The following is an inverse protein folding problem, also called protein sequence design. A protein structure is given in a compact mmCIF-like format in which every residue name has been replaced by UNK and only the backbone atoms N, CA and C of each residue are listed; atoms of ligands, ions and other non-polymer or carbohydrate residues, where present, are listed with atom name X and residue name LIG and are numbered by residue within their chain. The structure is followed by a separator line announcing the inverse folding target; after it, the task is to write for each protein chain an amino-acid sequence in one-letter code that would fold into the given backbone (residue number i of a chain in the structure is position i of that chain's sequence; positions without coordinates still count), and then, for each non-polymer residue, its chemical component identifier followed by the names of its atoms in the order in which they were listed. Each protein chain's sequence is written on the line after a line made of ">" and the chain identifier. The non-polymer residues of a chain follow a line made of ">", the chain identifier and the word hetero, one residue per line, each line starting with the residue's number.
data_IF_658094390577
#
_entry.id   IF_658094390577
#
_cell.length_a   1.000
_cell.length_b   1.000
_cell.length_c   1.000
_cell.angle_alpha   90.00
_cell.angle_beta   90.00
_cell.angle_gamma   90.00
#
_symmetry.space_group_name_H-M   'P 1'
#
loop_
_entity.id
_entity.type
_entity.pdbx_description
1 polymer ?
#
# COMPACT_ATOMS: atom_id res chain seq x y z
N UNK A 1 3.80 -82.28 11.31
CA UNK A 1 2.46 -80.96 10.22
C UNK A 1 1.68 -80.12 11.44
N UNK A 2 2.49 -78.54 11.05
CA UNK A 2 2.32 -77.92 10.35
C UNK A 2 0.82 -76.66 10.64
N UNK A 3 1.70 -75.98 11.57
CA UNK A 3 0.62 -74.64 11.45
C UNK A 3 1.01 -73.78 12.61
N UNK A 4 1.98 -72.79 12.61
CA UNK A 4 2.09 -71.57 12.28
C UNK A 4 1.77 -70.93 12.78
N UNK A 5 2.42 -70.18 13.86
CA UNK A 5 2.31 -68.94 14.43
C UNK A 5 2.51 -67.46 13.60
N UNK A 6 1.45 -66.95 13.96
CA UNK A 6 0.92 -65.78 13.34
C UNK A 6 1.23 -64.16 14.47
N UNK A 7 2.24 -63.71 14.99
CA UNK A 7 2.09 -62.33 15.42
C UNK A 7 1.56 -61.71 15.39
N UNK A 8 0.48 -61.14 16.19
CA UNK A 8 -0.08 -59.75 15.57
C UNK A 8 1.07 -58.83 16.35
N UNK A 9 1.99 -57.92 15.30
CA UNK A 9 2.71 -56.43 15.57
C UNK A 9 1.45 -55.51 15.72
N UNK A 10 1.29 -54.89 17.15
CA UNK A 10 0.25 -53.90 17.33
C UNK A 10 1.37 -52.94 17.11
N UNK A 11 1.36 -52.58 15.65
CA UNK A 11 2.38 -50.60 15.54
C UNK A 11 1.92 -49.69 16.60
N UNK A 12 2.33 -49.51 17.49
CA UNK A 12 2.23 -48.48 18.23
C UNK A 12 2.72 -47.23 17.92
N UNK A 13 1.84 -46.78 16.81
CA UNK A 13 2.30 -45.01 16.04
C UNK A 13 2.11 -44.32 17.52
N UNK A 14 3.74 -43.68 17.61
CA UNK A 14 4.09 -42.76 18.55
C UNK A 14 3.42 -41.77 17.66
N UNK A 15 2.48 -41.06 18.23
CA UNK A 15 1.61 -39.69 18.09
C UNK A 15 2.73 -38.54 18.21
N UNK A 16 3.67 -38.41 17.38
CA UNK A 16 4.40 -37.27 18.07
C UNK A 16 3.66 -35.57 17.81
N UNK A 17 3.02 -35.61 19.56
CA UNK A 17 2.77 -34.48 19.63
C UNK A 17 3.45 -33.24 19.30
N UNK A 18 3.10 -32.50 17.93
CA UNK A 18 4.06 -31.38 18.05
C UNK A 18 4.02 -30.35 19.32
N UNK A 19 4.68 -29.99 20.47
CA UNK A 19 4.05 -29.15 20.97
C UNK A 19 3.43 -27.45 19.96
N UNK A 20 2.24 -27.68 20.26
CA UNK A 20 1.90 -26.39 19.87
C UNK A 20 1.67 -25.59 21.17
N UNK A 21 2.87 -24.74 21.38
CA UNK A 21 2.94 -23.87 22.42
C UNK A 21 1.94 -23.15 21.87
N UNK A 22 1.29 -22.84 22.55
CA UNK A 22 -0.04 -21.46 22.44
C UNK A 22 0.80 -20.12 23.06
N UNK A 23 1.71 -19.62 22.65
CA UNK A 23 1.99 -17.99 22.47
C UNK A 23 1.19 -17.50 22.83
N UNK A 24 0.88 -16.60 23.87
CA UNK A 24 -0.21 -16.12 24.42
C UNK A 24 -0.36 -14.31 23.33
N UNK A 25 -0.87 -14.49 22.40
CA UNK A 25 -0.87 -13.41 21.63
C UNK A 25 -1.51 -11.81 22.56
N UNK A 26 -1.15 -10.99 22.53
CA UNK A 26 -1.52 -9.48 23.33
C UNK A 26 -2.37 -8.92 22.06
N UNK A 27 -3.48 -8.22 22.03
CA UNK A 27 -3.73 -7.34 21.44
C UNK A 27 -3.82 -6.08 22.54
N UNK A 28 -3.09 -4.88 21.87
CA UNK A 28 -3.42 -3.94 23.22
C UNK A 28 -3.83 -2.58 21.87
N UNK A 29 -4.88 -1.45 22.42
CA UNK A 29 -4.96 -0.42 21.40
C UNK A 29 -3.88 0.52 22.50
N UNK A 30 -3.18 1.24 22.18
CA UNK A 30 -2.31 2.16 23.00
C UNK A 30 -1.75 3.10 21.78
N UNK A 31 -2.24 4.38 23.17
CA UNK A 31 -1.60 5.94 22.52
C UNK A 31 -0.13 5.45 23.00
N UNK A 32 0.68 6.01 22.26
CA UNK A 32 2.27 6.48 22.71
C UNK A 32 3.51 5.45 21.55
N UNK A 33 3.22 4.73 21.07
CA UNK A 33 4.13 3.93 19.92
C UNK A 33 4.04 4.48 18.55
N UNK A 34 3.80 6.18 18.79
CA UNK A 34 4.20 6.81 17.85
C UNK A 34 5.47 7.14 16.76
N UNK A 35 6.01 6.37 15.86
CA UNK A 35 6.99 6.93 14.99
C UNK A 35 7.26 8.52 15.41
N UNK A 36 8.37 8.76 14.94
CA UNK A 36 9.01 10.43 15.09
C UNK A 36 8.22 10.84 13.67
N UNK A 37 7.86 11.43 13.66
CA UNK A 37 7.44 12.09 11.89
C UNK A 37 8.87 13.06 12.11
N UNK A 38 9.02 13.22 10.91
CA UNK A 38 10.43 13.79 10.07
C UNK A 38 10.10 15.54 10.40
N UNK A 39 10.86 16.16 11.01
CA UNK A 39 10.60 17.89 11.12
C UNK A 39 10.60 18.68 10.09
N UNK A 40 10.50 19.97 9.53
CA UNK A 40 10.22 20.07 8.04
C UNK A 40 11.31 21.29 7.95
N UNK A 41 11.87 20.84 6.63
CA UNK A 41 13.07 21.30 6.21
C UNK A 41 12.85 23.01 5.29
N UNK A 42 11.44 23.26 5.07
CA UNK A 42 11.70 24.27 4.26
C UNK A 42 10.24 23.96 2.84
N UNK A 43 9.48 24.92 2.67
CA UNK A 43 8.75 24.13 1.42
C UNK A 43 7.19 23.06 1.70
N UNK A 44 7.81 22.34 0.75
CA UNK A 44 6.85 21.32 1.07
C UNK A 44 8.01 20.34 1.27
N UNK A 45 7.16 18.93 1.57
CA UNK A 45 8.13 17.51 1.89
C UNK A 45 7.59 16.34 2.04
N UNK A 46 7.95 15.39 1.47
CA UNK A 46 7.41 13.80 1.40
C UNK A 46 7.95 12.64 0.48
N UNK A 47 7.71 11.51 1.12
CA UNK A 47 8.16 10.44 0.82
C UNK A 47 7.38 9.40 1.05
N UNK A 48 7.38 8.31 -0.27
CA UNK A 48 6.32 7.35 0.33
C UNK A 48 7.12 5.98 -0.51
N UNK A 49 6.92 5.02 0.11
CA UNK A 49 7.89 3.76 0.07
C UNK A 49 6.52 2.83 -0.09
N UNK A 50 6.40 1.48 -1.07
CA UNK A 50 5.99 0.18 -0.55
C UNK A 50 6.56 -0.66 0.08
N UNK A 51 7.35 -0.66 0.25
CA UNK A 51 8.04 -1.88 1.08
C UNK A 51 9.84 -1.51 1.57
N UNK A 52 9.96 -1.49 2.84
CA UNK A 52 11.10 -0.77 3.24
C UNK A 52 11.61 -1.94 4.37
N UNK A 53 12.63 -2.89 4.43
CA UNK A 53 13.53 -3.87 4.86
C UNK A 53 14.87 -3.95 5.55
N UNK A 54 14.78 -3.59 6.84
CA UNK A 54 16.54 -3.60 7.65
C UNK A 54 16.25 -5.36 7.82
N UNK A 55 17.70 -5.45 7.88
CA UNK A 55 18.10 -6.40 8.33
C UNK A 55 19.70 -6.72 8.62
N UNK A 56 20.14 -7.76 9.50
CA UNK A 56 21.48 -7.35 10.14
C UNK A 56 22.67 -7.41 9.32
N UNK A 57 22.29 -7.12 8.17
CA UNK A 57 23.68 -6.65 7.03
C UNK A 57 23.13 -5.99 6.03
N UNK A 58 21.70 -5.73 5.84
CA UNK A 58 21.49 -4.49 4.71
C UNK A 58 20.06 -4.16 4.98
N UNK A 59 19.75 -2.80 4.76
CA UNK A 59 19.01 -2.19 4.13
C UNK A 59 18.37 -2.24 2.47
N UNK A 60 16.86 -2.49 2.74
CA UNK A 60 16.26 -2.43 1.33
C UNK A 60 15.14 -1.48 0.91
N UNK A 61 14.48 -0.82 0.18
CA UNK A 61 13.64 -0.06 -0.32
C UNK A 61 12.97 -0.50 -1.31
N UNK A 62 11.76 -0.77 -1.67
CA UNK A 62 10.89 -0.95 -2.81
C UNK A 62 10.22 -0.10 -2.72
N UNK A 63 9.30 0.24 -4.24
CA UNK A 63 8.72 1.18 -4.63
C UNK A 63 8.51 2.96 -3.93
N UNK A 64 10.08 3.35 -3.94
CA UNK A 64 10.03 4.48 -3.45
C UNK A 64 10.54 5.66 -4.05
N UNK A 65 9.37 6.75 -3.61
CA UNK A 65 9.62 8.23 -4.04
C UNK A 65 10.69 8.56 -4.33
N UNK A 66 12.12 8.46 -3.71
CA UNK A 66 12.19 9.14 -2.84
C UNK A 66 12.13 10.43 -2.22
N UNK A 67 12.76 11.07 -1.89
CA UNK A 67 12.14 13.04 -0.94
C UNK A 67 11.78 13.88 -1.99
N UNK A 68 10.45 13.84 -1.92
CA UNK A 68 9.92 15.43 -2.53
C UNK A 68 10.99 16.39 -2.27
N UNK A 69 11.36 17.66 -3.15
CA UNK A 69 11.61 18.75 -3.10
C UNK A 69 10.72 19.93 -2.59
N UNK A 70 11.90 20.73 -1.77
CA UNK A 70 11.17 21.92 -1.24
C UNK A 70 10.35 22.58 -2.14
N UNK A 71 10.55 23.12 -3.14
CA UNK A 71 9.59 23.82 -4.32
C UNK A 71 8.03 23.06 -4.72
N UNK A 72 7.91 22.08 -4.04
CA UNK A 72 6.83 20.96 -4.33
C UNK A 72 7.13 19.47 -5.51
N UNK A 73 6.11 19.78 -6.34
CA UNK A 73 5.75 18.98 -7.45
C UNK A 73 5.40 17.14 -7.23
N UNK A 74 5.31 16.28 -8.30
CA UNK A 74 4.90 14.80 -8.03
C UNK A 74 5.76 14.23 -8.27
N UNK A 75 6.08 12.97 -7.30
CA UNK A 75 7.63 11.98 -7.32
C UNK A 75 6.42 10.63 -7.26
N UNK A 76 6.49 9.53 -8.12
CA UNK A 76 6.49 8.42 -7.70
C UNK A 76 7.28 7.49 -7.61
N UNK A 77 6.91 6.51 -7.14
CA UNK A 77 7.63 4.86 -7.06
C UNK A 77 6.45 3.86 -7.03
N UNK A 78 6.52 2.66 -8.20
CA UNK A 78 6.22 1.43 -8.74
C UNK A 78 7.26 -0.01 -8.57
N UNK A 79 6.46 -1.28 -8.33
CA UNK A 79 6.71 -2.17 -8.12
C UNK A 79 6.26 -3.18 -8.91
N UNK A 80 6.07 -4.00 -9.99
CA UNK A 80 5.40 -4.72 -10.22
C UNK A 80 5.12 -6.55 -9.11
N UNK A 81 6.13 -6.74 -8.59
CA UNK A 81 6.60 -7.66 -7.22
C UNK A 81 8.08 -7.43 -6.10
N UNK A 82 8.29 -7.99 -5.21
CA UNK A 82 9.19 -8.02 -4.12
C UNK A 82 8.69 -9.43 -3.31
N UNK A 83 10.37 -10.07 -3.67
CA UNK A 83 10.38 -10.99 -2.94
C UNK A 83 12.00 -11.30 -2.30
N UNK A 84 11.89 -11.04 -1.42
CA UNK A 84 13.26 -11.13 -0.71
C UNK A 84 13.43 -11.86 0.51
N UNK A 85 12.82 -12.91 0.41
CA UNK A 85 12.96 -13.75 1.51
C UNK A 85 12.30 -13.71 2.44
N UNK A 86 12.38 -12.29 3.47
CA UNK A 86 11.06 -11.93 4.55
C UNK A 86 10.07 -11.19 4.24
N UNK A 87 10.24 -10.74 3.54
CA UNK A 87 9.38 -9.82 2.65
C UNK A 87 8.63 -9.96 1.07
N UNK A 88 7.41 -10.32 0.94
CA UNK A 88 6.73 -10.31 -0.53
C UNK A 88 5.75 -9.64 -0.44
N UNK A 89 5.42 -9.12 -1.45
CA UNK A 89 4.03 -8.30 -2.30
C UNK A 89 4.08 -8.10 -3.70
N UNK A 90 2.76 -7.42 -4.13
CA UNK A 90 2.50 -7.48 -5.46
C UNK A 90 1.78 -6.01 -5.23
N UNK A 91 2.23 -5.47 -6.67
CA UNK A 91 1.16 -4.35 -6.94
C UNK A 91 1.86 -3.28 -5.76
N UNK A 92 3.32 -2.92 -5.66
CA UNK A 92 3.34 -1.90 -4.92
C UNK A 92 3.31 -0.42 -5.96
N UNK A 93 3.09 0.33 -5.24
CA UNK A 93 2.36 2.11 -5.68
C UNK A 93 2.43 2.54 -4.45
N UNK A 94 3.38 3.55 -4.95
CA UNK A 94 4.04 4.68 -3.85
C UNK A 94 3.63 6.25 -4.98
N UNK A 95 3.35 7.44 -3.84
CA UNK A 95 3.24 9.03 -4.61
C UNK A 95 3.58 9.92 -3.46
N UNK A 96 4.19 10.97 -3.84
CA UNK A 96 4.36 11.76 -2.84
C UNK A 96 3.86 13.35 -4.02
N UNK A 97 3.51 14.12 -3.07
CA UNK A 97 3.16 15.69 -4.50
C UNK A 97 3.52 16.60 -3.11
N UNK A 98 3.37 17.82 -3.55
CA UNK A 98 3.02 19.26 -2.91
C UNK A 98 3.35 20.37 -3.93
N UNK A 99 2.11 21.08 -3.45
CA UNK A 99 1.33 22.73 -4.25
C UNK A 99 0.25 22.75 -3.60
N UNK A 100 0.12 23.95 -4.32
CA UNK A 100 -1.66 24.49 -3.66
C UNK A 100 -1.98 25.10 -1.89
N UNK A 101 -0.69 24.63 -1.28
CA UNK A 101 -0.86 24.55 -0.07
C UNK A 101 -0.94 23.67 0.60
N UNK A 102 -0.86 22.41 0.08
CA UNK A 102 -0.81 20.63 0.34
C UNK A 102 0.24 19.79 -0.23
N UNK A 103 0.63 19.28 1.13
CA UNK A 103 2.08 18.38 0.94
C UNK A 103 0.82 16.98 0.96
N UNK A 104 1.38 16.19 0.27
CA UNK A 104 0.31 14.60 0.21
C UNK A 104 1.14 13.48 -0.14
N UNK A 105 0.90 12.37 0.72
CA UNK A 105 1.81 11.42 0.19
C UNK A 105 0.86 9.96 0.54
N UNK A 106 1.05 9.02 -0.46
CA UNK A 106 0.37 7.25 0.20
C UNK A 106 1.47 6.60 -0.66
N UNK A 107 1.32 5.17 -0.02
CA UNK A 107 1.92 4.03 -0.56
C UNK A 107 1.00 3.25 -0.58
N UNK A 108 0.72 1.54 -1.39
CA UNK A 108 -0.21 0.58 -1.17
C UNK A 108 0.45 -0.51 -1.57
N UNK A 109 0.18 -1.70 -1.08
CA UNK A 109 0.82 -2.95 -1.59
C UNK A 109 -0.36 -4.22 -1.48
N UNK A 110 -0.39 -4.81 -2.76
CA UNK A 110 -1.57 -6.14 -2.88
C UNK A 110 -0.79 -7.41 -2.19
N UNK A 111 -1.33 -8.45 -1.62
CA UNK A 111 -0.84 -9.68 -0.95
C UNK A 111 0.59 -9.71 -0.60
N UNK A 112 0.28 -8.65 0.79
CA UNK A 112 1.69 -8.70 1.36
C UNK A 112 1.75 -10.57 2.25
N UNK A 113 2.84 -10.91 2.55
CA UNK A 113 3.29 -12.13 3.02
C UNK A 113 4.73 -11.61 3.80
N UNK A 114 4.86 -11.28 4.94
CA UNK A 114 6.09 -11.03 5.46
C UNK A 114 6.19 -12.84 6.61
N UNK A 115 7.64 -13.19 6.62
CA UNK A 115 8.54 -14.29 7.22
C UNK A 115 8.98 -14.10 7.69
N UNK A 116 9.71 -14.36 8.74
CA UNK A 116 10.71 -14.12 9.56
C UNK A 116 10.96 -15.34 10.43
N UNK A 117 12.23 -15.98 9.45
CA UNK A 117 12.45 -17.00 10.41
C UNK A 117 11.90 -18.14 10.63
N UNK A 118 10.79 -18.43 10.52
CA UNK A 118 9.93 -18.82 10.63
C UNK A 118 9.07 -18.67 11.88
N UNK A 119 9.70 -17.56 12.98
CA UNK A 119 8.86 -17.11 14.23
C UNK A 119 7.87 -16.55 14.31
N UNK A 120 7.54 -15.31 12.83
CA UNK A 120 6.49 -15.20 12.82
C UNK A 120 5.47 -15.17 11.52
N UNK A 121 4.55 -15.44 10.86
CA UNK A 121 4.24 -15.14 9.58
C UNK A 121 3.01 -14.14 9.88
N UNK A 122 3.27 -13.11 9.07
CA UNK A 122 1.94 -11.80 8.91
C UNK A 122 1.59 -11.94 7.19
N UNK A 123 0.63 -11.81 7.18
CA UNK A 123 -0.47 -11.82 5.79
C UNK A 123 -1.19 -11.26 5.73
N UNK A 124 -1.58 -9.52 4.56
CA UNK A 124 -2.67 -9.26 4.07
C UNK A 124 -3.04 -9.34 2.90
N UNK A 125 -3.98 -8.70 2.76
CA UNK A 125 -4.98 -8.85 1.17
C UNK A 125 -4.26 -7.55 0.46
N UNK A 126 -4.09 -6.58 1.47
CA UNK A 126 -3.91 -5.13 0.81
C UNK A 126 -3.74 -4.53 1.91
N UNK A 127 -2.46 -3.58 1.50
CA UNK A 127 -2.05 -2.31 2.92
C UNK A 127 -1.80 -1.22 2.37
N UNK A 128 -1.94 0.18 2.65
CA UNK A 128 -2.12 1.28 2.02
C UNK A 128 -1.87 1.98 3.76
N UNK A 129 -1.17 3.02 3.29
CA UNK A 129 -0.23 4.45 4.14
C UNK A 129 -0.86 5.53 3.31
N UNK A 130 -1.83 6.31 3.90
CA UNK A 130 -2.06 7.93 3.44
C UNK A 130 -1.92 9.34 4.17
N UNK A 131 -1.09 10.49 4.37
CA UNK A 131 -0.72 10.62 4.49
C UNK A 131 -1.33 12.61 3.61
N UNK A 132 -1.64 13.56 4.90
CA UNK A 132 -1.79 15.08 3.76
C UNK A 132 -1.50 15.95 5.52
N UNK A 133 -0.90 16.88 4.70
CA UNK A 133 -0.27 17.98 5.61
C UNK A 133 -0.86 19.12 4.62
N UNK A 134 -1.58 20.20 5.53
CA UNK A 134 -1.75 21.54 5.00
C UNK A 134 -1.74 22.36 6.03
N UNK A 135 -1.59 24.44 5.83
CA UNK A 135 -1.21 24.77 7.11
C UNK A 135 -2.39 25.18 7.46
N UNK A 136 -3.23 25.19 7.12
CA UNK A 136 -4.79 25.65 7.88
C UNK A 136 -5.23 24.05 8.62
N UNK A 137 -5.47 23.17 7.57
CA UNK A 137 -6.26 21.73 8.16
C UNK A 137 -5.22 21.39 9.48
N UNK A 138 -3.43 21.72 9.31
CA UNK A 138 -2.54 20.76 9.94
C UNK A 138 -2.40 19.22 9.11
N UNK A 139 -1.62 18.36 10.13
CA UNK A 139 -1.10 16.98 9.31
C UNK A 139 -2.00 16.04 9.78
N UNK A 140 -2.39 15.01 8.60
CA UNK A 140 -3.48 14.08 9.34
C UNK A 140 -2.61 13.01 8.74
N UNK A 141 -3.50 11.80 8.92
CA UNK A 141 -2.76 10.71 8.46
C UNK A 141 -3.85 9.59 8.60
N UNK A 142 -3.96 8.43 7.66
CA UNK A 142 -4.66 7.33 8.05
C UNK A 142 -3.50 5.68 7.52
N UNK A 143 -4.16 4.58 7.71
CA UNK A 143 -3.65 3.67 6.49
C UNK A 143 -5.48 3.02 6.45
N UNK A 144 -4.89 1.54 5.67
CA UNK A 144 -6.42 0.66 5.36
C UNK A 144 -5.72 -0.21 5.22
N UNK A 145 -6.05 -1.53 5.89
CA UNK A 145 -5.42 -2.96 6.13
C UNK A 145 -6.60 -4.22 5.84
N UNK A 146 -6.78 -4.61 5.41
CA UNK A 146 -7.71 -5.50 4.59
C UNK A 146 -7.15 -7.20 4.79
N UNK A 147 -7.80 -8.07 5.21
CA UNK A 147 -7.49 -9.38 5.15
C UNK A 147 -6.09 -9.76 6.18
N UNK A 148 -5.62 -8.91 7.31
CA UNK A 148 -4.69 -9.20 7.89
C UNK A 148 -4.88 -10.58 9.56
N UNK A 149 -3.72 -11.31 8.80
CA UNK A 149 -3.30 -12.34 9.47
C UNK A 149 -2.35 -12.50 10.28
N UNK A 150 -1.92 -13.34 11.18
CA UNK A 150 -0.52 -13.09 11.98
C UNK A 150 -0.90 -14.68 12.90
N UNK A 151 0.40 -15.16 11.81
CA UNK A 151 0.53 -16.78 12.53
C UNK A 151 -0.98 -17.33 11.79
N UNK A 152 -1.62 -17.37 10.59
CA UNK A 152 -2.72 -17.71 10.61
C UNK A 152 -3.95 -17.39 11.37
N UNK A 153 -3.89 -16.39 12.33
CA UNK A 153 -4.70 -15.88 12.96
C UNK A 153 -5.50 -14.75 12.22
N UNK A 154 -6.64 -14.30 12.47
CA UNK A 154 -7.33 -13.34 11.68
C UNK A 154 -7.24 -12.08 12.79
N UNK A 155 -6.77 -10.63 12.35
CA UNK A 155 -6.75 -9.43 13.10
C UNK A 155 -7.98 -8.96 13.10
N UNK A 156 -8.16 -8.28 13.75
CA UNK A 156 -9.66 -7.36 13.73
C UNK A 156 -8.50 -5.73 13.90
N UNK A 157 -8.53 -5.21 12.54
CA UNK A 157 -7.52 -3.97 12.35
C UNK A 157 -8.57 -2.93 12.73
N UNK A 158 -8.77 -2.30 13.81
CA UNK A 158 -9.51 -1.08 14.54
C UNK A 158 -9.74 0.11 13.84
N UNK A 159 -8.42 0.26 13.05
CA UNK A 159 -8.39 1.87 12.76
C UNK A 159 -7.61 2.53 13.62
N UNK A 160 -7.38 2.14 15.08
CA UNK A 160 -7.02 3.06 16.04
C UNK A 160 -5.37 3.77 15.62
N UNK A 161 -4.88 4.50 15.52
CA UNK A 161 -3.41 4.88 15.56
C UNK A 161 -2.69 3.74 16.69
N UNK A 162 -1.52 2.95 16.62
CA UNK A 162 -0.44 2.41 17.03
C UNK A 162 -1.42 1.21 17.60
N UNK A 163 -2.33 0.58 17.26
CA UNK A 163 -2.62 -0.82 17.83
C UNK A 163 -1.98 -1.97 17.20
N UNK A 164 -1.57 -2.56 18.30
CA UNK A 164 -0.03 -3.60 18.75
C UNK A 164 -0.35 -5.04 18.72
N UNK A 165 0.20 -5.49 17.83
CA UNK A 165 -0.77 -7.02 18.10
C UNK A 165 1.63 -7.86 18.30
N UNK A 166 1.40 -7.93 19.44
CA UNK A 166 2.78 -8.99 19.78
C UNK A 166 2.80 -10.21 20.28
N UNK A 167 3.89 -10.60 20.44
CA UNK A 167 4.28 -11.58 22.13
C UNK A 167 5.46 -11.27 22.85
N UNK A 168 5.42 -10.84 23.74
CA UNK A 168 6.40 -10.46 24.97
C UNK A 168 8.09 -11.21 24.21
N UNK A 169 8.74 -10.33 23.92
CA UNK A 169 10.33 -10.90 23.71
C UNK A 169 10.81 -12.02 21.85
N UNK A 170 9.58 -11.73 21.52
CA UNK A 170 9.65 -12.73 19.83
C UNK A 170 9.36 -11.29 18.84
N UNK A 171 8.24 -10.61 18.68
CA UNK A 171 7.83 -10.03 17.67
C UNK A 171 6.90 -9.16 18.59
N UNK A 172 7.17 -7.71 17.47
CA UNK A 172 5.80 -6.48 17.47
C UNK A 172 5.68 -6.36 16.04
N UNK A 173 4.17 -5.98 15.71
CA UNK A 173 3.36 -5.66 14.68
C UNK A 173 2.47 -4.42 15.63
N UNK A 174 3.22 -3.33 15.00
CA UNK A 174 2.29 -2.26 14.61
C UNK A 174 1.59 -1.73 13.69
N UNK A 175 0.15 -1.39 14.11
CA UNK A 175 -0.85 -1.20 12.41
C UNK A 175 -1.51 -0.20 13.14
N UNK A 176 -1.07 0.83 11.61
CA UNK A 176 -1.52 2.03 11.70
C UNK A 176 -0.37 3.16 12.78
N UNK A 177 0.63 2.79 12.77
CA UNK A 177 1.66 3.64 13.18
C UNK A 177 1.79 4.95 12.73
N UNK A 178 1.39 6.19 13.64
CA UNK A 178 1.33 7.26 13.00
C UNK A 178 2.51 8.63 13.77
N UNK A 179 3.33 9.10 13.32
CA UNK A 179 3.82 10.44 14.07
C UNK A 179 3.75 11.91 13.45
N UNK A 180 3.43 12.61 14.59
CA UNK A 180 2.96 13.59 14.08
C UNK A 180 3.23 14.78 14.53
N UNK A 181 4.14 16.14 14.03
CA UNK A 181 4.11 17.39 14.47
C UNK A 181 3.31 18.27 13.53
N UNK A 182 2.79 19.02 14.44
CA UNK A 182 1.80 20.44 14.15
C UNK A 182 1.94 21.57 15.05
N UNK A 183 3.24 22.35 14.42
CA UNK A 183 3.24 23.43 15.11
C UNK A 183 2.74 25.17 14.28
N UNK A 184 3.06 25.88 14.76
CA UNK A 184 2.11 26.85 13.57
C UNK A 184 3.47 26.95 12.40
N UNK A 185 4.55 26.58 12.52
CA UNK A 185 5.92 26.73 11.84
C UNK A 185 5.64 25.48 10.64
N UNK A 186 5.61 24.18 11.18
CA UNK A 186 5.61 22.99 10.60
C UNK A 186 4.28 22.07 10.81
N UNK A 187 3.86 21.46 9.41
CA UNK A 187 2.81 20.19 9.89
C UNK A 187 3.58 18.99 8.85
N UNK A 188 3.87 17.85 9.86
CA UNK A 188 4.54 16.45 9.33
C UNK A 188 3.71 16.08 9.96
N UNK A 189 3.79 14.58 9.05
CA UNK A 189 2.87 13.50 9.14
C UNK A 189 3.67 12.69 9.10
N UNK A 190 4.13 11.27 9.45
CA UNK A 190 4.24 10.18 8.81
C UNK A 190 3.24 9.04 9.22
N UNK A 191 2.85 8.01 8.51
CA UNK A 191 2.25 6.62 8.64
C UNK A 191 2.78 5.85 8.00
N UNK A 192 3.33 4.38 8.61
CA UNK A 192 3.28 3.11 8.77
C UNK A 192 2.27 2.25 8.36
N UNK A 193 1.75 1.42 7.83
CA UNK A 193 0.64 0.70 7.84
C UNK A 193 0.77 -0.25 8.05
N UNK A 194 2.00 -0.82 8.37
CA UNK A 194 2.21 -1.72 9.09
C UNK A 194 4.00 -2.33 9.47
N UNK A 195 3.79 -1.89 10.66
CA UNK A 195 5.41 -2.06 11.16
C UNK A 195 5.51 -3.39 12.12
N UNK A 196 6.63 -3.90 11.58
CA UNK A 196 7.27 -5.64 11.87
C UNK A 196 8.11 -5.25 12.77
N UNK A 197 8.87 -5.71 13.88
CA UNK A 197 9.80 -6.24 14.82
C UNK A 197 9.81 -7.74 14.91
N UNK A 198 11.10 -7.79 14.66
CA UNK A 198 11.67 -9.60 15.16
C UNK A 198 12.53 -9.75 15.10
N UNK A 199 13.44 -9.84 15.95
CA UNK A 199 15.45 -10.81 16.02
C UNK A 199 15.54 -9.42 15.45
N UNK A 200 15.70 -8.58 15.18
CA UNK A 200 16.89 -7.15 14.78
C UNK A 200 16.68 -7.15 13.36
N UNK A 201 15.39 -8.17 12.57
CA UNK A 201 14.58 -7.64 11.47
C UNK A 201 13.48 -6.60 11.84
N UNK A 202 13.63 -5.47 10.79
CA UNK A 202 12.45 -4.45 11.12
C UNK A 202 12.01 -4.43 9.35
N UNK A 203 10.64 -4.31 9.36
CA UNK A 203 9.94 -4.33 7.92
C UNK A 203 8.98 -3.63 8.10
N UNK A 204 8.50 -2.28 7.46
CA UNK A 204 7.42 -1.58 7.18
C UNK A 204 6.88 -1.63 5.71
N UNK A 205 5.83 -2.13 6.16
CA UNK A 205 4.91 -1.97 4.41
C UNK A 205 3.33 -0.65 4.49
N UNK A 206 3.45 -0.03 3.41
CA UNK A 206 3.33 1.16 3.49
C UNK A 206 3.70 1.98 3.98
N UNK A 207 4.64 2.42 3.84
CA UNK A 207 4.92 3.90 4.73
C UNK A 207 4.40 5.14 3.75
N UNK A 208 4.19 6.24 4.12
CA UNK A 208 4.13 7.27 3.39
C UNK A 208 4.04 8.72 4.49
N UNK A 209 5.32 9.88 4.09
CA UNK A 209 5.80 10.71 5.17
C UNK A 209 4.99 12.32 4.03
N UNK A 210 4.55 12.89 4.94
CA UNK A 210 3.99 14.47 4.26
C UNK A 210 4.47 15.64 5.14
N UNK A 211 5.45 16.70 4.72
CA UNK A 211 5.49 18.00 5.68
C UNK A 211 5.22 19.12 4.42
N UNK A 212 5.12 20.26 5.38
CA UNK A 212 5.08 21.46 5.02
C UNK A 212 5.10 22.37 5.91
N UNK A 213 6.47 24.03 5.68
CA UNK A 213 6.32 24.31 6.30
C UNK A 213 5.77 25.67 6.17
N UNK A 214 5.24 26.33 7.30
CA UNK A 214 4.42 27.28 7.36
C UNK A 214 4.56 29.19 8.17
N UNK A 215 4.40 29.93 7.64
CA UNK A 215 3.76 29.88 6.21
C UNK A 215 4.32 29.83 5.03
N UNK A 216 4.02 29.59 3.59
CA UNK A 216 3.81 29.74 2.88
C UNK A 216 4.59 30.73 2.18
N UNK A 217 6.37 30.78 1.95
CA UNK A 217 6.51 31.94 1.11
C UNK A 217 6.20 32.08 0.03
N UNK A 218 6.43 32.71 -1.09
CA UNK A 218 6.65 32.91 -2.49
C UNK A 218 7.66 32.40 -2.80
N UNK A 219 7.90 31.31 -3.11
CA UNK A 219 9.38 30.47 -3.58
C UNK A 219 9.55 29.80 -2.61
N UNK A 220 9.29 29.24 -1.31
CA UNK A 220 8.95 27.83 -0.86
C UNK A 220 7.89 26.96 -1.24
N UNK A 221 7.72 26.95 -2.19
CA UNK A 221 6.11 25.94 -2.78
C UNK A 221 6.09 26.95 -4.69
N UNK A 222 7.34 27.59 -5.04
CA UNK A 222 7.54 28.32 -6.35
C UNK A 222 6.62 27.77 -7.17
N UNK A 223 5.71 26.62 -7.71
CA UNK A 223 4.41 26.50 -8.41
C UNK A 223 3.23 27.44 -8.34
N UNK A 224 3.16 28.40 -9.57
CA UNK A 224 1.46 28.84 -9.39
C UNK A 224 0.59 27.81 -8.82
N UNK A 225 -0.55 28.00 -9.07
CA UNK A 225 -1.46 26.95 -8.67
C UNK A 225 -1.56 26.75 -10.61
N UNK A 226 -1.02 25.46 -10.55
CA UNK A 226 -0.98 24.74 -11.83
C UNK A 226 -2.10 23.72 -11.83
N UNK A 227 -2.81 24.24 -12.96
CA UNK A 227 -3.86 23.29 -13.06
C UNK A 227 -3.36 21.89 -13.21
N UNK A 228 -3.84 21.01 -12.08
CA UNK A 228 -3.72 19.50 -12.51
C UNK A 228 -4.89 18.75 -12.24
N UNK A 229 -4.76 17.56 -12.35
CA UNK A 229 -5.93 16.40 -12.66
C UNK A 229 -5.62 15.26 -13.06
N UNK A 230 -5.09 14.42 -11.89
CA UNK A 230 -4.41 13.34 -11.81
C UNK A 230 -5.77 12.57 -10.73
N UNK A 231 -5.46 11.05 -11.35
CA UNK A 231 -6.16 10.35 -10.05
C UNK A 231 -5.19 9.07 -9.74
N UNK A 232 -5.26 8.54 -8.51
CA UNK A 232 -4.29 7.42 -8.07
C UNK A 232 -5.36 6.59 -7.26
N UNK A 233 -5.09 5.20 -7.62
CA UNK A 233 -5.63 4.35 -6.89
C UNK A 233 -5.64 3.21 -6.46
N UNK A 234 -5.34 2.52 -5.68
CA UNK A 234 -4.49 0.99 -5.54
C UNK A 234 -5.88 0.13 -4.35
N UNK A 235 -5.57 -1.32 -4.56
CA UNK A 235 -6.81 -2.11 -3.89
C UNK A 235 -7.19 -3.63 -5.06
N UNK A 236 -7.98 -3.86 -4.77
CA UNK A 236 -8.43 -4.73 -4.85
C UNK A 236 -10.34 -5.17 -5.56
N UNK A 237 -10.34 -5.91 -6.38
CA UNK A 237 -11.72 -6.31 -7.00
C UNK A 237 -11.90 -7.94 -6.67
N UNK A 238 -13.37 -8.43 -6.23
CA UNK A 238 -13.36 -9.82 -6.53
C UNK A 238 -13.37 -10.10 -7.92
N UNK A 239 -12.82 -11.43 -8.40
CA UNK A 239 -12.90 -12.01 -9.52
C UNK A 239 -12.77 -13.72 -9.19
N UNK A 240 -14.03 -14.01 -9.72
CA UNK A 240 -14.66 -15.43 -9.74
C UNK A 240 -13.27 -16.65 -8.50
N UNK A 241 -13.80 -15.54 -7.34
CA UNK A 241 -13.68 -16.06 -5.89
C UNK A 241 -12.38 -15.49 -5.73
N UNK A 242 -11.25 -15.38 -6.50
CA UNK A 242 -10.04 -14.60 -6.38
C UNK A 242 -10.04 -13.50 -5.90
N UNK A 243 -9.11 -12.23 -5.63
CA UNK A 243 -8.25 -11.04 -5.77
C UNK A 243 -8.05 -10.32 -7.14
N UNK A 244 -8.72 -9.59 -7.57
CA UNK A 244 -7.71 -8.82 -8.90
C UNK A 244 -7.03 -7.20 -8.17
N UNK A 245 -5.65 -8.16 -8.14
CA UNK A 245 -5.07 -6.28 -7.53
C UNK A 245 -4.80 -5.28 -8.63
N UNK A 246 -4.79 -3.69 -8.11
CA UNK A 246 -4.23 -3.36 -9.04
C UNK A 246 -3.60 -1.71 -8.32
N UNK A 247 -3.05 -1.11 -9.33
CA UNK A 247 -1.98 0.16 -8.75
C UNK A 247 -1.91 0.54 -9.53
N UNK A 248 -2.54 2.34 -9.51
CA UNK A 248 -2.38 3.33 -10.41
C UNK A 248 -2.35 4.31 -10.23
N UNK A 249 -1.71 5.68 -11.34
CA UNK A 249 -1.54 6.83 -10.99
C UNK A 249 -1.47 7.42 -13.01
N UNK A 250 -2.73 8.38 -13.05
CA UNK A 250 -3.01 8.81 -14.52
C UNK A 250 -3.47 10.39 -14.17
N UNK A 251 -2.54 11.12 -15.30
CA UNK A 251 -3.67 11.85 -15.58
C UNK A 251 -2.41 13.78 -15.68
N UNK A 252 -2.66 14.42 -15.66
CA UNK A 252 -1.96 15.90 -15.73
C UNK A 252 -1.40 16.31 -14.00
N UNK A 253 -0.22 15.96 -13.98
CA UNK A 253 0.36 16.30 -12.91
C UNK A 253 0.96 18.15 -13.01
N UNK A 254 1.11 18.93 -12.42
CA UNK A 254 1.49 19.73 -12.04
C UNK A 254 2.81 20.07 -13.17
N UNK A 255 3.05 20.77 -13.98
CA UNK A 255 4.24 21.37 -14.86
C UNK A 255 4.39 19.83 -15.39
N UNK A 256 3.27 19.08 -15.71
CA UNK A 256 3.86 17.91 -16.33
C UNK A 256 3.05 17.16 -17.52
N UNK A 257 3.46 17.31 -18.66
CA UNK A 257 2.59 15.90 -20.13
C UNK A 257 1.71 15.09 -19.06
N UNK A 258 0.71 14.62 -19.60
CA UNK A 258 0.10 13.16 -19.51
C UNK A 258 0.82 12.31 -19.01
N UNK A 259 0.93 11.57 -17.96
CA UNK A 259 1.53 10.81 -17.55
C UNK A 259 0.63 9.56 -16.93
N UNK A 260 1.37 8.32 -16.70
CA UNK A 260 0.91 7.43 -15.95
C UNK A 260 1.56 6.44 -15.93
N UNK A 261 0.48 5.05 -14.97
CA UNK A 261 1.63 3.93 -15.04
C UNK A 261 -0.10 2.87 -14.23
N UNK A 262 -0.22 1.54 -14.66
CA UNK A 262 -1.28 1.08 -14.37
C UNK A 262 -0.36 -0.75 -13.97
N UNK A 263 -0.46 -1.26 -12.66
CA UNK A 263 -0.15 -3.03 -12.56
C UNK A 263 -2.00 -3.40 -12.06
N UNK A 264 -1.98 -4.57 -12.70
CA UNK A 264 -3.37 -5.51 -12.46
C UNK A 264 -3.10 -6.63 -12.28
N UNK A 265 -3.15 -7.39 -11.55
CA UNK A 265 -3.20 -8.91 -11.34
C UNK A 265 -4.44 -9.38 -11.17
N UNK A 266 -4.91 -10.36 -12.30
CA UNK A 266 -6.03 -11.41 -11.62
C UNK A 266 -5.68 -12.68 -11.50
N UNK A 267 -5.67 -12.87 -10.24
CA UNK A 267 -5.27 -14.50 -9.83
C UNK A 267 -6.49 -15.25 -10.07
N UNK A 268 -7.48 -15.18 -10.85
CA UNK A 268 -8.11 -16.34 -11.30
C UNK A 268 -7.55 -16.57 -12.71
N UNK A 269 -7.58 -15.69 -13.59
CA UNK A 269 -6.87 -15.69 -14.69
C UNK A 269 -5.49 -16.20 -14.78
N UNK A 270 -4.94 -16.14 -13.45
CA UNK A 270 -3.45 -16.07 -13.17
C UNK A 270 -2.59 -14.69 -14.69
N UNK A 271 -3.69 -13.48 -14.83
CA UNK A 271 -2.82 -12.78 -16.16
C UNK A 271 -2.43 -11.42 -15.23
N UNK A 272 -1.24 -10.79 -15.40
CA UNK A 272 -0.98 -9.59 -14.94
C UNK A 272 -0.50 -8.90 -16.15
N UNK A 273 -1.63 -7.23 -16.23
CA UNK A 273 -1.19 -6.39 -16.96
C UNK A 273 -0.75 -5.57 -16.55
N UNK A 274 0.63 -5.24 -17.49
CA UNK A 274 1.10 -3.64 -17.07
C UNK A 274 1.49 -2.74 -18.00
N UNK A 275 0.76 -1.29 -17.91
CA UNK A 275 0.96 -0.12 -18.81
C UNK A 275 2.34 -0.09 -19.25
N UNK A 276 2.27 -0.04 -20.59
CA UNK A 276 3.71 0.88 -21.17
C UNK A 276 3.50 2.23 -21.48
N UNK A 277 2.74 2.43 -21.22
CA UNK A 277 2.08 3.90 -21.50
C UNK A 277 0.76 4.55 -21.23
N UNK A 278 0.48 5.99 -20.92
CA UNK A 278 -1.15 6.90 -20.63
C UNK A 278 -0.59 7.42 -22.09
N UNK A 279 -1.63 7.53 -22.85
CA UNK A 279 -2.11 7.85 -24.06
C UNK A 279 -3.59 8.68 -24.22
N UNK A 280 -4.31 8.96 -23.26
CA UNK A 280 -5.78 9.84 -23.33
C UNK A 280 -5.89 9.69 -21.65
N UNK A 281 -6.63 10.66 -21.42
CA UNK A 281 -6.78 10.96 -19.73
C UNK A 281 -8.06 11.81 -20.13
N UNK A 282 -9.32 11.28 -19.42
CA UNK A 282 -10.72 12.15 -19.66
C UNK A 282 -11.18 12.43 -18.42
N UNK A 283 -12.41 13.51 -18.40
CA UNK A 283 -13.23 13.66 -17.61
C UNK A 283 -14.85 13.76 -17.88
N UNK A 284 -14.63 13.94 -19.09
CA UNK A 284 -16.01 14.53 -19.77
C UNK A 284 -17.33 13.27 -19.43
N UNK A 285 -17.40 13.58 -17.88
CA UNK A 285 -18.69 12.36 -17.25
C UNK A 285 -19.53 12.87 -16.59
N UNK A 286 -20.92 12.35 -16.47
CA UNK A 286 -21.63 12.81 -15.19
C UNK A 286 -21.60 13.15 -14.25
N UNK A 287 -20.51 11.94 -14.13
CA UNK A 287 -20.01 11.52 -12.63
C UNK A 287 -18.93 12.66 -12.56
N UNK A 288 -18.74 14.01 -11.90
CA UNK A 288 -17.71 14.99 -11.58
C UNK A 288 -16.45 14.02 -11.06
N UNK A 289 -16.27 12.72 -10.00
CA UNK A 289 -15.19 12.24 -9.30
C UNK A 289 -14.94 10.77 -10.24
N UNK A 290 -15.24 10.76 -11.65
CA UNK A 290 -14.98 10.01 -12.81
C UNK A 290 -13.74 10.08 -13.29
N UNK A 291 -12.74 9.09 -13.80
CA UNK A 291 -12.10 9.68 -14.72
C UNK A 291 -11.64 7.96 -15.50
N UNK A 292 -11.41 8.61 -17.27
CA UNK A 292 -11.22 7.40 -17.87
C UNK A 292 -9.67 7.62 -18.26
N UNK A 293 -8.74 6.64 -18.28
CA UNK A 293 -7.44 7.03 -18.94
C UNK A 293 -7.20 5.71 -19.95
N UNK A 294 -6.83 5.54 -21.15
CA UNK A 294 -6.42 4.74 -21.97
C UNK A 294 -4.88 4.69 -22.11
N UNK A 295 -4.37 3.89 -22.62
CA UNK A 295 -3.15 3.52 -23.15
C UNK A 295 -2.64 2.27 -23.55
N UNK A 296 -1.29 1.88 -23.96
CA UNK A 296 -0.41 0.47 -24.62
C UNK A 296 -0.53 -0.38 -23.13
N UNK A 297 -0.10 -2.27 -22.76
CA UNK A 297 0.66 -2.48 -21.76
C UNK A 297 0.83 -3.63 -22.64
N UNK A 298 1.36 -4.48 -21.94
CA UNK A 298 1.94 -5.63 -21.59
C UNK A 298 0.69 -6.61 -20.97
N UNK A 299 0.80 -8.31 -21.52
CA UNK A 299 0.08 -9.17 -20.83
C UNK A 299 1.26 -10.21 -20.53
N UNK A 300 1.19 -10.49 -19.09
CA UNK A 300 1.98 -11.77 -19.03
C UNK A 300 3.68 -11.12 -19.32
N UNK A 301 3.85 -10.16 -19.30
CA UNK A 301 5.38 -9.62 -19.45
C UNK A 301 5.81 -9.07 -21.34
N UNK A 302 4.57 -9.92 -22.24
CA UNK A 302 4.83 -9.67 -23.48
C UNK A 302 3.49 -8.96 -24.62
N UNK A 303 4.03 -8.87 -25.49
CA UNK A 303 2.58 -8.75 -26.74
C UNK A 303 2.40 -6.99 -25.98
N UNK A 304 1.52 -6.33 -26.90
CA UNK A 304 0.93 -5.32 -27.36
C UNK A 304 -0.57 -5.08 -27.20
N UNK A 305 -0.97 -4.60 -26.01
CA UNK A 305 -2.67 -4.74 -26.07
C UNK A 305 -2.84 -3.14 -26.33
N UNK A 306 -3.99 -2.46 -25.95
CA UNK A 306 -4.60 -1.55 -25.73
C UNK A 306 -5.91 -1.60 -24.25
N UNK A 307 -5.69 -0.97 -23.54
CA UNK A 307 -6.46 -0.75 -22.35
C UNK A 307 -7.07 0.50 -21.95
N UNK A 308 -8.45 0.28 -21.45
CA UNK A 308 -8.99 1.19 -20.73
C UNK A 308 -9.59 1.25 -19.60
N UNK A 309 -9.02 2.26 -18.83
CA UNK A 309 -9.34 2.14 -17.60
C UNK A 309 -10.46 3.26 -16.57
N UNK A 310 -11.24 2.97 -16.37
CA UNK A 310 -12.29 3.85 -15.69
C UNK A 310 -12.67 3.26 -14.23
N UNK A 311 -12.65 4.56 -13.62
CA UNK A 311 -12.88 5.05 -12.10
C UNK A 311 -13.46 6.03 -11.82
N UNK A 312 -13.95 5.93 -10.17
CA UNK A 312 -14.35 6.41 -9.85
C UNK A 312 -13.98 6.64 -8.36
N UNK A 313 -14.12 8.01 -7.73
CA UNK A 313 -13.83 8.49 -6.39
C UNK A 313 -14.64 8.64 -5.68
N UNK A 314 -15.14 8.15 -4.98
CA UNK A 314 -17.07 8.08 -4.82
C UNK A 314 -16.84 8.34 -3.09
N UNK A 315 -16.02 8.49 -2.07
CA UNK A 315 -16.03 8.51 -1.04
C UNK A 315 -14.51 8.16 -0.01
N UNK A 316 -14.20 8.73 1.04
CA UNK A 316 -13.79 8.08 2.00
C UNK A 316 -14.12 7.50 3.04
N UNK A 317 -13.12 6.44 3.57
CA UNK A 317 -12.05 5.06 2.65
C UNK A 317 -13.17 4.71 1.45
N UNK A 318 -12.70 4.63 0.06
CA UNK A 318 -12.92 3.92 -1.08
C UNK A 318 -14.11 2.86 -0.80
N UNK A 319 -13.45 1.34 0.27
CA UNK A 319 -14.15 -0.04 0.26
C UNK A 319 -15.58 0.11 0.19
N UNK A 320 -16.23 -0.46 -0.77
CA UNK A 320 -17.40 -0.55 -1.16
C UNK A 320 -18.23 0.85 -1.69
N UNK A 321 -17.39 1.82 -1.78
CA UNK A 321 -17.95 3.16 -2.67
C UNK A 321 -17.21 3.47 -3.73
N UNK A 322 -16.05 3.18 -4.09
CA UNK A 322 -15.19 3.62 -5.29
C UNK A 322 -15.49 2.06 -6.06
N UNK A 323 -15.23 2.77 -7.51
CA UNK A 323 -15.42 1.84 -8.59
C UNK A 323 -14.38 2.15 -9.13
N UNK A 324 -13.87 0.01 -9.79
CA UNK A 324 -12.47 0.54 -10.67
C UNK A 324 -13.20 -0.61 -12.15
N UNK A 325 -12.94 -0.07 -13.15
CA UNK A 325 -12.70 -1.06 -14.29
C UNK A 325 -11.75 -0.77 -15.12
N UNK A 326 -11.61 -2.16 -15.93
CA UNK A 326 -10.79 -2.51 -16.56
C UNK A 326 -10.80 -2.97 -17.72
N UNK A 327 -10.86 -2.46 -19.01
CA UNK A 327 -11.29 -3.17 -20.19
C UNK A 327 -9.47 -3.21 -21.13
N UNK A 328 -9.57 -5.00 -21.77
CA UNK A 328 -8.67 -4.84 -22.77
C UNK A 328 -9.02 -5.23 -23.97
N UNK A 329 -8.14 -4.84 -25.15
CA UNK A 329 -8.08 -4.81 -26.49
C UNK A 329 -8.57 -6.73 -26.88
N UNK A 330 -8.06 -7.63 -25.67
CA UNK A 330 -8.39 -8.99 -26.18
C UNK A 330 -10.05 -9.37 -25.79
N UNK A 331 -10.91 -8.10 -25.49
CA UNK A 331 -12.21 -8.07 -25.07
C UNK A 331 -12.44 -9.01 -23.82
N UNK A 332 -11.15 -8.69 -22.73
CA UNK A 332 -11.11 -8.87 -21.16
C UNK A 332 -11.83 -7.98 -20.69
N UNK A 333 -12.50 -7.92 -19.67
CA UNK A 333 -12.87 -6.58 -18.31
C UNK A 333 -12.97 -7.23 -17.16
N UNK A 334 -12.92 -6.93 -16.37
CA UNK A 334 -12.85 -6.92 -14.77
C UNK A 334 -13.28 -5.36 -14.13
N UNK A 335 -14.51 -5.20 -13.53
CA UNK A 335 -15.03 -4.71 -13.18
C UNK A 335 -15.69 -4.66 -11.97
N UNK A 336 -15.73 -3.91 -10.65
CA UNK A 336 -16.55 -4.05 -9.75
C UNK A 336 -16.07 -2.64 -8.46
N UNK A 337 -17.31 -2.46 -7.49
CA UNK A 337 -17.01 -1.80 -6.42
C UNK A 337 -15.80 -2.05 -5.60
N UNK A 338 -14.84 -1.49 -5.27
CA UNK A 338 -13.24 -1.66 -4.54
C UNK A 338 -13.65 -2.93 -3.51
N UNK A 339 -13.24 -4.09 -3.26
CA UNK A 339 -13.54 -4.32 -1.97
C UNK A 339 -12.27 -4.58 -0.63
N UNK A 340 -11.44 -3.88 -1.38
CA UNK A 340 -10.81 -3.09 -0.40
C UNK A 340 -9.80 -2.62 -1.11
N UNK A 341 -9.51 -1.32 -0.72
CA UNK A 341 -8.39 -0.10 -1.23
C UNK A 341 -9.34 1.01 -1.78
N UNK A 342 -8.61 2.00 -2.18
CA UNK A 342 -8.81 3.61 -2.57
C UNK A 342 -8.88 4.21 -3.45
N UNK A 343 -9.71 5.15 -3.99
CA UNK A 343 -9.15 5.75 -5.28
C UNK A 343 -9.44 7.09 -5.23
N UNK A 344 -8.30 8.36 -5.76
CA UNK A 344 -8.42 9.09 -5.14
C UNK A 344 -8.00 10.46 -6.26
N UNK A 345 -9.15 12.00 -6.56
CA UNK A 345 -9.43 12.59 -7.95
C UNK A 345 -8.39 13.46 -6.87
N UNK A 346 -7.22 14.05 -8.05
CA UNK A 346 -6.83 15.31 -7.13
C UNK A 346 -6.82 16.35 -8.37
N UNK A 347 -7.61 17.36 -8.03
CA UNK A 347 -7.54 18.54 -8.91
C UNK A 347 -7.45 19.74 -8.13
#
# INVERSE_FOLDING_TARGET
>A
MSESMRGSHAFRGIATALPVVLLAMAIVPMGGFACTAPDCNGGYSGRAYGVWVHTPVSDHTFADTGWLPPEGGVLTGTLESVNVGVAAGEVLESWTSGGGGVAESAAAVGDVSLSVGGVVTVSADFVRAHTRATCDDGAHGSSEISGLMVNGVPITVTGDVGQMVYVPGVFTLIINEQGTINTDSCKSIIVNALHLWVQGVEIVVASAHSDITCPITQGGGGGGEQTKDFVTGGGWIWRNGYHANFGFVAGYKPNQDLRGELNFIDHADGMHVKATSVDTYHDEFANPKAREFTGHATINGGGDYTYICYVEDNQEPGRGYDYFRLTLSTGYVAEEYLAGGNIQLHK
#
